data_IF_971085857412
#
_entry.id   IF_971085857412
#
_cell.length_a   1.000
_cell.length_b   1.000
_cell.length_c   1.000
_cell.angle_alpha   90.00
_cell.angle_beta   90.00
_cell.angle_gamma   90.00
#
_symmetry.space_group_name_H-M   'P 1'
#
loop_
_entity.id
_entity.type
_entity.pdbx_description
1 polymer ?
#
# COMPACT_ATOMS: atom_id res chain seq x y z
N UNK A 1 12.72 9.34 -54.68
CA UNK A 1 11.45 10.07 -54.59
C UNK A 1 9.79 9.15 -54.81
N UNK A 2 9.68 8.42 -53.90
CA UNK A 2 8.49 6.67 -53.50
C UNK A 2 8.19 6.57 -52.46
N UNK A 3 8.31 7.33 -51.22
CA UNK A 3 7.36 6.91 -50.10
C UNK A 3 6.44 8.15 -49.69
N UNK A 4 6.53 9.14 -49.92
CA UNK A 4 5.32 10.20 -49.94
C UNK A 4 4.01 10.21 -50.32
N UNK A 5 4.25 9.86 -51.80
CA UNK A 5 3.18 9.49 -52.54
C UNK A 5 1.92 8.49 -52.41
N UNK A 6 2.75 7.42 -52.16
CA UNK A 6 1.97 6.37 -51.16
C UNK A 6 0.94 6.52 -50.26
N UNK A 7 0.92 7.87 -49.41
CA UNK A 7 0.38 7.64 -48.22
C UNK A 7 -0.80 8.89 -48.57
N UNK A 8 -0.90 9.64 -49.88
CA UNK A 8 -1.50 10.24 -50.67
C UNK A 8 -2.44 9.82 -51.63
N UNK A 9 -2.28 8.73 -51.70
CA UNK A 9 -2.83 7.66 -52.61
C UNK A 9 -3.55 6.87 -51.88
N UNK A 10 -2.95 6.41 -51.08
CA UNK A 10 -3.99 5.02 -50.03
C UNK A 10 -4.64 5.92 -48.40
N UNK A 11 -5.48 7.04 -48.14
CA UNK A 11 -5.83 7.52 -46.78
C UNK A 11 -6.22 6.29 -45.87
N UNK A 12 -6.17 6.16 -44.55
CA UNK A 12 -5.76 4.84 -43.93
C UNK A 12 -7.40 5.04 -43.76
N UNK A 13 -8.25 3.36 -43.48
CA UNK A 13 -9.84 3.45 -43.29
C UNK A 13 -9.83 4.31 -42.21
N UNK A 14 -10.90 5.05 -41.93
CA UNK A 14 -11.58 6.32 -40.70
C UNK A 14 -12.09 4.98 -39.62
N UNK A 15 -11.19 5.13 -38.24
CA UNK A 15 -12.09 4.59 -37.33
C UNK A 15 -12.99 4.77 -37.08
N UNK A 16 -14.33 3.52 -37.02
CA UNK A 16 -15.34 3.31 -36.88
C UNK A 16 -15.72 4.35 -35.77
N UNK A 17 -16.64 5.15 -35.32
CA UNK A 17 -17.33 5.68 -33.77
C UNK A 17 -17.14 4.79 -32.99
N UNK A 18 -16.38 5.48 -31.85
CA UNK A 18 -16.02 4.63 -30.49
C UNK A 18 -17.87 4.67 -30.03
N UNK A 19 -18.21 3.75 -29.81
CA UNK A 19 -19.86 3.49 -29.03
C UNK A 19 -19.41 4.17 -27.88
N UNK A 20 -20.15 4.53 -27.40
CA UNK A 20 -20.31 5.55 -26.03
C UNK A 20 -20.77 4.21 -24.95
N UNK A 21 -19.69 3.87 -24.65
CA UNK A 21 -19.99 2.64 -23.65
C UNK A 21 -20.88 3.80 -22.62
N UNK A 22 -21.66 3.06 -21.64
CA UNK A 22 -22.52 3.63 -20.66
C UNK A 22 -21.75 4.21 -19.57
N UNK A 23 -21.65 5.14 -18.87
CA UNK A 23 -21.05 5.88 -17.91
C UNK A 23 -21.18 5.49 -16.83
N UNK A 24 -20.26 4.01 -16.77
CA UNK A 24 -20.62 3.86 -15.12
C UNK A 24 -19.45 4.62 -13.83
N UNK A 25 -20.35 5.42 -13.35
CA UNK A 25 -20.25 6.47 -11.71
C UNK A 25 -18.64 7.07 -12.31
N UNK A 26 -18.64 8.29 -11.73
CA UNK A 26 -18.47 9.38 -12.12
C UNK A 26 -17.03 8.96 -11.46
N UNK A 27 -16.11 9.54 -11.32
CA UNK A 27 -14.88 9.58 -10.81
C UNK A 27 -14.41 10.04 -9.73
N UNK A 28 -15.04 10.79 -8.86
CA UNK A 28 -15.20 11.89 -7.63
C UNK A 28 -15.36 10.63 -6.51
N UNK A 29 -16.17 10.30 -6.46
CA UNK A 29 -16.79 8.88 -5.41
C UNK A 29 -15.66 8.12 -5.19
N UNK A 30 -14.96 7.62 -5.84
CA UNK A 30 -13.81 6.80 -6.08
C UNK A 30 -12.01 7.06 -5.03
N UNK A 31 -12.38 8.19 -5.72
CA UNK A 31 -11.45 9.71 -4.92
C UNK A 31 -11.26 9.65 -3.64
N UNK A 32 -12.16 10.19 -3.38
CA UNK A 32 -13.10 10.31 -1.78
C UNK A 32 -12.50 8.99 -1.51
N UNK A 33 -13.60 8.08 -1.48
CA UNK A 33 -13.44 6.67 -1.12
C UNK A 33 -11.75 6.27 -0.69
N UNK A 34 -11.20 5.95 -1.40
CA UNK A 34 -9.63 5.85 -1.17
C UNK A 34 -8.90 6.79 -0.42
N UNK A 35 -9.08 8.81 -0.52
CA UNK A 35 -8.53 9.05 0.86
C UNK A 35 -8.99 8.77 1.74
N UNK A 36 -10.19 8.59 1.73
CA UNK A 36 -10.85 7.90 3.65
C UNK A 36 -9.95 6.88 3.82
N UNK A 37 -9.83 6.03 2.89
CA UNK A 37 -9.24 4.58 3.00
C UNK A 37 -7.93 4.67 3.74
N UNK A 38 -7.00 5.88 2.98
CA UNK A 38 -5.62 6.48 3.18
C UNK A 38 -5.85 6.47 4.18
N UNK A 39 -6.53 7.88 5.13
CA UNK A 39 -6.49 8.02 6.12
C UNK A 39 -6.99 7.31 7.57
N UNK A 40 -7.75 6.44 7.30
CA UNK A 40 -8.05 5.73 8.02
C UNK A 40 -7.31 4.59 8.34
N UNK A 41 -6.36 3.45 7.25
CA UNK A 41 -5.41 3.02 7.75
C UNK A 41 -4.27 3.78 8.49
N UNK A 42 -4.12 5.00 7.88
CA UNK A 42 -2.84 5.65 8.38
C UNK A 42 -3.11 6.02 10.17
N UNK A 43 -4.30 6.23 10.40
CA UNK A 43 -4.44 6.57 12.01
C UNK A 43 -4.73 5.26 12.80
N UNK A 44 -5.07 4.15 11.86
CA UNK A 44 -5.19 2.80 12.72
C UNK A 44 -2.95 2.30 13.17
N UNK A 45 -2.82 2.43 11.78
CA UNK A 45 -1.52 2.36 12.27
C UNK A 45 -0.49 3.16 13.37
N UNK A 46 -0.57 4.24 13.45
CA UNK A 46 -0.77 5.59 14.44
C UNK A 46 -1.24 4.88 16.28
N UNK A 47 -2.33 4.43 15.61
CA UNK A 47 -3.32 3.95 17.54
C UNK A 47 -2.31 2.79 17.55
N UNK A 48 -2.09 1.79 16.74
CA UNK A 48 -1.16 0.57 17.11
C UNK A 48 -0.09 0.68 17.86
N UNK A 49 0.56 1.64 17.09
CA UNK A 49 1.90 1.92 17.61
C UNK A 49 2.27 2.52 18.67
N UNK A 50 0.77 3.87 19.38
CA UNK A 50 1.02 4.03 20.41
C UNK A 50 0.24 3.31 21.93
N UNK A 51 -0.53 2.45 21.49
CA UNK A 51 -1.71 1.43 22.06
C UNK A 51 -1.02 0.06 22.26
N UNK A 52 -0.59 -0.97 21.21
CA UNK A 52 -0.56 -2.26 21.06
C UNK A 52 0.56 -2.42 21.69
N UNK A 53 2.17 -1.76 22.00
CA UNK A 53 3.23 -2.16 22.39
C UNK A 53 3.84 -2.48 20.82
N UNK A 54 3.41 -2.11 19.52
CA UNK A 54 3.92 -2.35 17.92
C UNK A 54 4.83 -1.51 17.92
N UNK A 55 5.90 -1.75 17.19
CA UNK A 55 6.53 -1.19 16.92
C UNK A 55 6.39 -0.81 15.45
N UNK A 56 7.03 0.91 15.04
CA UNK A 56 6.45 0.90 13.46
C UNK A 56 6.26 0.49 12.26
N UNK A 57 7.42 -0.40 11.48
CA UNK A 57 7.20 -1.18 10.52
C UNK A 57 6.19 -2.29 11.17
N UNK A 58 6.14 -2.71 12.26
CA UNK A 58 5.02 -4.01 12.65
C UNK A 58 3.54 -3.21 12.87
N UNK A 59 3.30 -2.29 13.46
CA UNK A 59 1.91 -1.27 12.99
C UNK A 59 1.24 -1.00 11.92
N UNK A 60 2.47 -0.79 10.65
CA UNK A 60 2.38 -0.66 9.51
C UNK A 60 1.50 -1.89 9.14
N UNK A 61 2.50 -2.90 9.14
CA UNK A 61 2.01 -4.18 8.08
C UNK A 61 1.13 -5.10 8.35
N UNK A 62 0.19 -4.82 10.28
CA UNK A 62 -0.98 -5.18 10.63
C UNK A 62 -2.01 -3.94 10.08
N UNK A 63 -1.97 -3.06 10.43
CA UNK A 63 -2.90 -2.18 9.90
C UNK A 63 -3.33 -2.36 8.38
N UNK A 64 -2.09 -2.63 8.05
CA UNK A 64 -2.31 -2.64 5.69
C UNK A 64 -2.97 -4.17 5.65
N UNK A 65 -2.64 -5.19 6.73
CA UNK A 65 -3.11 -6.17 6.59
C UNK A 65 -4.43 -6.72 6.94
N UNK A 66 -4.93 -5.90 7.82
CA UNK A 66 -6.36 -5.58 7.81
C UNK A 66 -7.21 -5.65 6.81
N UNK A 67 -6.29 -4.34 6.83
CA UNK A 67 -7.63 -3.41 5.45
C UNK A 67 -7.41 -3.91 4.58
N UNK A 68 -6.67 -4.92 4.19
CA UNK A 68 -6.43 -5.88 3.02
C UNK A 68 -6.99 -7.09 2.97
N UNK A 69 -7.37 -7.69 3.75
CA UNK A 69 -8.28 -9.04 3.59
C UNK A 69 -7.63 -9.96 4.62
N UNK A 70 -6.38 -9.35 5.24
CA UNK A 70 -5.19 -10.45 5.86
C UNK A 70 -4.96 -11.13 5.10
N UNK A 71 -4.10 -11.13 4.26
CA UNK A 71 -3.22 -11.94 3.37
C UNK A 71 -2.32 -12.78 4.19
N UNK A 72 -2.13 -12.57 5.36
CA UNK A 72 -1.17 -13.34 6.53
C UNK A 72 -1.34 -13.49 7.15
N UNK A 73 -1.35 -14.41 8.62
CA UNK A 73 -1.74 -14.60 9.36
C UNK A 73 -0.55 -13.22 10.38
N UNK A 74 -1.71 -12.81 11.46
CA UNK A 74 -1.31 -11.56 12.17
C UNK A 74 0.10 -11.46 12.53
N UNK A 75 0.50 -12.89 13.33
CA UNK A 75 1.87 -13.46 13.43
C UNK A 75 3.17 -13.10 12.56
N UNK A 76 2.75 -13.74 11.57
CA UNK A 76 3.78 -13.53 10.63
C UNK A 76 3.53 -12.41 9.92
N UNK A 77 3.19 -11.56 9.95
CA UNK A 77 2.79 -9.76 9.19
C UNK A 77 3.63 -9.37 10.45
N UNK A 78 4.02 -9.49 12.20
CA UNK A 78 4.51 -8.92 12.87
C UNK A 78 5.70 -9.31 12.91
N UNK A 79 5.96 -10.72 12.69
CA UNK A 79 7.41 -11.41 12.47
C UNK A 79 8.26 -10.95 11.15
N UNK A 80 7.60 -10.80 9.95
CA UNK A 80 8.32 -10.42 9.14
C UNK A 80 8.57 -8.97 9.47
N UNK A 81 7.61 -7.68 9.77
CA UNK A 81 7.88 -6.45 10.10
C UNK A 81 9.15 -6.32 11.18
N UNK A 82 8.91 -7.00 12.31
CA UNK A 82 10.27 -7.24 13.07
C UNK A 82 11.77 -6.67 12.90
N UNK A 83 12.03 -6.95 11.91
CA UNK A 83 13.29 -7.33 11.82
C UNK A 83 13.24 -5.95 10.41
N UNK A 84 12.46 -4.86 10.19
CA UNK A 84 12.17 -3.84 9.97
C UNK A 84 12.22 -2.55 11.00
N UNK A 85 12.36 -3.19 12.26
CA UNK A 85 11.93 -2.42 13.00
C UNK A 85 12.82 -1.37 13.59
N UNK A 86 12.83 -0.23 14.64
CA UNK A 86 14.26 0.28 15.42
C UNK A 86 15.03 0.92 14.66
N UNK A 87 14.88 1.11 12.97
CA UNK A 87 15.61 1.73 12.08
C UNK A 87 16.82 0.76 11.63
N UNK A 88 15.84 -0.49 11.93
CA UNK A 88 16.69 -1.90 11.14
C UNK A 88 17.73 -2.26 12.48
N UNK A 89 17.31 -2.68 13.72
CA UNK A 89 17.40 -3.27 14.99
C UNK A 89 18.57 -2.72 15.78
N UNK A 90 18.72 -1.30 16.13
CA UNK A 90 18.78 -0.29 16.77
C UNK A 90 20.04 0.45 16.19
N UNK A 91 19.89 0.24 14.65
CA UNK A 91 20.93 1.46 13.87
C UNK A 91 20.55 2.24 13.70
N UNK A 92 19.76 2.69 14.09
CA UNK A 92 18.94 4.20 13.70
C UNK A 92 19.29 4.56 11.89
N UNK A 93 19.21 3.26 10.83
CA UNK A 93 19.11 3.22 9.31
C UNK A 93 17.95 3.50 9.12
N UNK A 94 17.62 2.94 8.23
CA UNK A 94 16.16 3.19 7.63
C UNK A 94 15.54 3.03 8.52
N UNK A 95 14.30 4.20 8.45
CA UNK A 95 13.15 4.89 9.13
C UNK A 95 11.91 3.41 8.97
N UNK A 96 11.66 2.32 10.10
CA UNK A 96 10.63 1.76 9.99
C UNK A 96 9.29 2.27 9.50
N UNK A 97 8.95 3.15 8.71
CA UNK A 97 7.81 3.62 8.63
C UNK A 97 8.05 3.93 7.25
N UNK A 98 9.32 3.48 6.39
CA UNK A 98 9.20 3.75 4.97
C UNK A 98 9.42 1.81 4.59
N UNK A 99 10.60 1.14 5.43
CA UNK A 99 10.74 -0.13 5.26
C UNK A 99 9.38 -0.83 5.15
N UNK A 100 8.44 -0.66 6.66
CA UNK A 100 7.12 -1.54 6.48
C UNK A 100 6.35 -1.08 5.40
N UNK A 101 5.88 -0.33 5.24
CA UNK A 101 5.41 0.31 3.84
C UNK A 101 5.54 -0.30 2.80
N UNK A 102 6.75 -0.25 2.26
CA UNK A 102 7.02 -1.24 1.28
C UNK A 102 7.15 -2.43 1.09
N UNK A 103 7.44 -3.20 2.28
CA UNK A 103 6.57 -4.54 2.80
C UNK A 103 5.31 -5.05 2.46
N UNK A 104 4.64 -3.78 3.07
CA UNK A 104 3.07 -4.09 2.73
C UNK A 104 2.56 -3.72 1.32
N UNK A 105 3.39 -2.87 0.34
CA UNK A 105 3.09 -3.09 -0.86
C UNK A 105 3.16 -4.58 -1.10
N UNK A 106 4.33 -4.80 -1.23
CA UNK A 106 4.77 -6.51 -1.31
C UNK A 106 3.71 -7.17 -1.07
N UNK A 107 3.46 -7.55 0.36
CA UNK A 107 2.89 -8.14 0.71
C UNK A 107 1.43 -8.16 0.28
N UNK A 108 0.84 -6.76 -0.04
CA UNK A 108 -0.63 -6.95 -1.18
C UNK A 108 -0.77 -7.41 -2.57
N UNK A 109 0.46 -7.17 -2.90
CA UNK A 109 0.40 -6.45 -4.66
C UNK A 109 1.45 -7.71 -5.35
N UNK A 110 2.05 -8.98 -4.33
CA UNK A 110 2.87 -9.72 -4.89
C UNK A 110 2.28 -10.50 -5.83
N UNK A 111 1.79 -10.77 -6.60
CA UNK A 111 0.84 -11.30 -7.33
C UNK A 111 1.08 -11.77 -9.36
N UNK A 112 0.86 -13.01 -9.58
CA UNK A 112 1.30 -13.33 -10.97
C UNK A 112 2.45 -13.14 -10.98
N UNK A 113 3.00 -13.25 -12.71
CA UNK A 113 4.71 -13.14 -13.12
C UNK A 113 5.52 -12.30 -12.79
N UNK A 114 6.24 -12.88 -12.01
CA UNK A 114 7.23 -12.17 -10.76
C UNK A 114 8.22 -11.36 -11.52
N UNK A 115 8.43 -11.24 -12.89
CA UNK A 115 9.04 -9.67 -13.00
C UNK A 115 8.22 -8.30 -12.78
N UNK A 116 7.11 -8.37 -14.07
CA UNK A 116 6.73 -6.94 -14.07
C UNK A 116 5.89 -6.72 -12.47
N UNK A 117 5.30 -7.98 -11.51
CA UNK A 117 5.10 -7.21 -10.47
C UNK A 117 5.86 -6.84 -9.34
N UNK A 118 7.07 -7.04 -9.58
CA UNK A 118 7.96 -7.18 -8.54
C UNK A 118 8.66 -5.79 -9.22
N UNK A 119 8.87 -5.60 -10.35
CA UNK A 119 9.17 -3.94 -11.06
C UNK A 119 8.67 -3.13 -10.63
N UNK A 120 7.03 -3.44 -10.68
CA UNK A 120 6.04 -1.93 -10.23
C UNK A 120 6.28 -1.98 -8.23
N UNK A 121 6.53 -2.81 -7.82
CA UNK A 121 6.24 -2.35 -6.70
C UNK A 121 8.10 -2.37 -5.95
N UNK A 122 8.80 -2.34 -7.06
CA UNK A 122 10.17 -1.53 -6.58
C UNK A 122 10.41 0.43 -6.81
N UNK A 123 9.12 0.44 -8.47
CA UNK A 123 9.11 1.83 -8.47
C UNK A 123 8.14 2.26 -7.08
N UNK A 124 6.61 1.94 -7.04
CA UNK A 124 6.14 2.42 -5.68
C UNK A 124 7.08 2.28 -4.67
N UNK A 125 7.70 1.58 -3.98
CA UNK A 125 8.76 1.76 -2.84
C UNK A 125 9.82 2.63 -3.50
N UNK A 126 9.87 3.24 -4.05
CA UNK A 126 10.73 4.32 -4.63
C UNK A 126 10.06 5.93 -4.69
N UNK A 127 8.66 5.98 -5.06
CA UNK A 127 7.79 6.89 -4.50
C UNK A 127 7.75 7.41 -2.85
N UNK A 128 7.65 6.27 -2.02
CA UNK A 128 7.02 6.01 -1.17
C UNK A 128 8.53 6.92 -0.68
N UNK A 129 9.56 6.44 -0.81
CA UNK A 129 10.74 6.95 -0.21
C UNK A 129 10.97 8.35 -0.51
N UNK A 130 10.47 8.52 -2.04
CA UNK A 130 10.61 10.18 -2.05
C UNK A 130 9.32 10.73 -1.41
N UNK A 131 8.28 10.50 -1.33
CA UNK A 131 7.53 11.09 -0.77
C UNK A 131 7.82 11.38 0.93
N UNK A 132 8.27 10.03 1.28
CA UNK A 132 8.56 10.31 2.84
C UNK A 132 9.80 11.22 3.47
N UNK A 133 10.74 11.58 2.30
CA UNK A 133 11.68 12.05 2.25
C UNK A 133 12.11 13.26 1.44
N UNK A 134 11.22 14.01 1.13
CA UNK A 134 10.22 15.12 0.66
C UNK A 134 9.06 15.99 1.87
N UNK A 135 8.96 15.15 3.15
CA UNK A 135 8.06 15.60 3.80
C UNK A 135 8.62 15.89 5.12
N UNK A 136 9.73 14.76 5.13
CA UNK A 136 10.53 14.95 6.78
C UNK A 136 11.88 15.09 6.33
N UNK A 137 12.16 15.60 4.93
CA UNK A 137 14.22 15.66 5.08
C UNK A 137 14.93 14.75 5.31
N UNK A 138 14.75 13.18 5.15
CA UNK A 138 15.44 12.89 6.13
C UNK A 138 14.82 10.76 5.80
N UNK A 139 15.42 9.78 5.21
CA UNK A 139 15.12 8.18 5.63
C UNK A 139 15.64 7.98 6.57
N UNK A 140 16.65 8.63 7.09
CA UNK A 140 17.38 7.97 8.94
C UNK A 140 16.85 8.48 9.87
N UNK A 141 16.15 7.14 10.44
CA UNK A 141 15.69 6.96 11.71
C UNK A 141 16.55 7.71 12.40
N UNK A 142 17.79 7.62 12.90
CA UNK A 142 18.43 8.79 14.02
C UNK A 142 18.70 10.05 13.47
N UNK A 143 18.50 10.43 12.29
CA UNK A 143 18.58 11.78 12.06
C UNK A 143 16.95 12.48 11.83
N UNK A 144 16.15 11.49 11.78
CA UNK A 144 14.54 11.83 12.16
C UNK A 144 14.31 11.98 13.89
N UNK A 145 14.64 11.09 14.57
CA UNK A 145 14.56 11.34 16.09
C UNK A 145 15.74 12.15 16.65
N UNK A 146 16.83 12.62 15.93
CA UNK A 146 17.66 13.33 16.67
C UNK A 146 17.31 14.34 17.84
N UNK A 147 16.41 15.26 17.56
CA UNK A 147 15.86 16.67 18.44
C UNK A 147 15.16 15.39 19.54
N UNK A 148 14.88 14.71 19.14
CA UNK A 148 13.37 13.92 20.69
C UNK A 148 13.78 12.82 21.10
N UNK A 149 14.79 12.33 21.05
CA UNK A 149 15.81 11.12 21.23
C UNK A 149 15.44 10.97 23.17
N UNK A 150 16.03 12.03 23.67
CA UNK A 150 15.90 11.97 24.94
C UNK A 150 14.93 12.47 25.64
N UNK A 151 13.67 12.36 25.30
CA UNK A 151 12.30 13.18 25.32
C UNK A 151 11.35 11.84 24.92
N UNK A 152 11.19 10.37 25.86
CA UNK A 152 10.53 9.34 25.53
C UNK A 152 9.26 9.52 25.04
N UNK A 153 8.42 10.72 25.22
CA UNK A 153 7.09 11.20 25.29
C UNK A 153 6.91 11.86 23.72
N UNK A 154 7.89 12.65 23.52
CA UNK A 154 7.96 13.39 22.43
C UNK A 154 8.04 11.93 21.33
N UNK A 155 9.20 11.26 21.40
CA UNK A 155 9.78 10.12 20.44
C UNK A 155 8.56 9.35 20.18
N UNK A 156 7.82 8.89 20.94
CA UNK A 156 6.59 7.93 20.72
C UNK A 156 5.83 8.53 20.19
N UNK A 157 5.34 9.74 20.55
CA UNK A 157 4.36 10.71 19.67
C UNK A 157 4.76 10.86 18.08
N UNK A 158 6.14 10.97 18.26
CA UNK A 158 6.69 11.58 16.35
C UNK A 158 6.80 10.45 16.29
N UNK A 159 7.21 8.97 16.46
CA UNK A 159 7.42 7.82 15.80
C UNK A 159 5.73 6.93 15.42
N UNK A 160 4.92 7.26 16.33
CA UNK A 160 3.75 7.49 15.80
C UNK A 160 3.33 8.24 14.79
N UNK A 161 3.46 9.33 14.25
CA UNK A 161 3.23 10.23 13.77
C UNK A 161 3.46 9.76 12.33
N UNK A 162 5.01 9.45 12.18
CA UNK A 162 5.47 8.74 10.98
C UNK A 162 5.04 7.65 10.42
N UNK A 163 4.54 6.47 11.37
CA UNK A 163 4.22 5.43 11.09
C UNK A 163 2.54 5.26 10.99
N UNK A 164 1.73 6.16 11.27
CA UNK A 164 0.32 7.05 9.96
C UNK A 164 0.67 6.91 8.97
N UNK A 165 1.53 8.22 8.72
CA UNK A 165 2.08 8.62 7.37
C UNK A 165 2.48 7.84 6.57
N UNK A 166 3.45 6.84 7.32
CA UNK A 166 3.71 5.18 6.38
C UNK A 166 2.67 4.36 5.94
N UNK A 167 2.10 4.56 6.60
CA UNK A 167 0.74 3.74 6.26
C UNK A 167 -0.15 4.06 5.44
N UNK A 168 -0.09 5.45 5.01
CA UNK A 168 -1.24 6.29 4.38
C UNK A 168 -0.14 6.23 2.62
N UNK A 169 1.43 6.06 2.78
CA UNK A 169 1.86 6.00 1.54
C UNK A 169 1.96 4.50 1.14
N UNK A 170 1.54 3.49 2.10
CA UNK A 170 1.44 2.36 1.26
C UNK A 170 0.18 1.63 0.86
N UNK A 171 -0.97 2.15 1.55
CA UNK A 171 -1.89 2.20 0.90
C UNK A 171 -2.33 2.96 -0.63
N UNK A 172 -1.80 4.23 -0.34
CA UNK A 172 -1.48 5.22 -1.61
C UNK A 172 -0.84 4.39 -2.86
N UNK A 173 0.37 3.40 -2.57
CA UNK A 173 0.93 2.60 -3.28
C UNK A 173 0.14 1.19 -3.90
N UNK A 174 -0.75 1.12 -3.02
CA UNK A 174 -1.13 -0.27 -3.46
C UNK A 174 -2.30 0.26 -3.98
N UNK A 175 -3.08 1.25 -4.01
CA UNK A 175 -4.36 1.15 -4.62
C UNK A 175 -3.55 2.18 -6.06
N UNK A 176 -2.28 2.76 -6.28
CA UNK A 176 -2.00 2.89 -7.08
C UNK A 176 -1.59 1.35 -8.79
N UNK A 177 -1.12 0.77 -7.83
CA UNK A 177 -0.90 -0.76 -8.35
C UNK A 177 -2.58 -1.73 -8.38
N UNK A 178 -3.07 -1.44 -7.85
CA UNK A 178 -4.71 -2.34 -7.67
C UNK A 178 -5.67 -1.14 -7.01
N UNK A 179 -6.27 -0.43 -7.95
CA UNK A 179 -7.17 0.65 -7.82
C UNK A 179 -8.46 -0.24 -7.46
N UNK A 180 -9.07 -1.31 -7.82
CA UNK A 180 -9.99 -2.26 -7.51
C UNK A 180 -9.99 -2.43 -6.03
N UNK A 181 -9.42 -2.53 -5.34
CA UNK A 181 -9.29 -2.70 -3.92
C UNK A 181 -10.04 -1.30 -3.03
N UNK A 182 -10.33 -0.40 -3.76
CA UNK A 182 -10.77 0.92 -2.49
C UNK A 182 -12.38 0.03 -2.48
N UNK A 183 -12.74 -0.50 -4.07
CA UNK A 183 -14.65 -0.62 -3.91
C UNK A 183 -14.57 -2.12 -2.82
N UNK A 184 -13.56 -3.15 -3.15
CA UNK A 184 -13.87 -4.55 -2.22
C UNK A 184 -12.40 -4.56 -1.59
N UNK A 185 -11.90 -4.48 -0.11
CA UNK A 185 -10.61 -4.95 -0.17
C UNK A 185 -10.54 -6.35 0.15
N UNK A 186 -10.68 -6.84 -1.33
CA UNK A 186 -10.72 -8.59 -1.27
C UNK A 186 -9.28 -9.39 -1.19
N UNK A 187 -9.90 -10.24 -0.13
CA UNK A 187 -8.72 -11.55 -0.59
C UNK A 187 -8.44 -12.30 -1.56
N UNK A 188 -7.59 -13.67 -1.37
CA UNK A 188 -6.95 -13.74 -2.68
C UNK A 188 -7.44 -14.45 -3.90
N UNK A 189 -7.31 -13.63 -5.19
CA UNK A 189 -7.71 -13.86 -6.19
C UNK A 189 -7.09 -15.04 -6.79
N UNK A 190 -7.75 -15.79 -7.37
CA UNK A 190 -7.98 -17.13 -8.37
C UNK A 190 -6.18 -18.20 -8.72
N UNK A 191 -6.01 -19.43 -7.66
CA UNK A 191 -4.56 -20.05 -7.92
C UNK A 191 -4.94 -20.75 -6.42
N UNK A 192 -5.67 -20.27 -5.19
CA UNK A 192 -4.88 -21.88 -4.40
C UNK A 192 -6.44 -21.80 -3.64
N UNK A 193 -6.20 -23.12 -2.92
CA UNK A 193 -7.35 -23.23 -2.14
C UNK A 193 -7.26 -23.10 -0.95
N UNK A 194 -7.55 -21.76 0.22
CA UNK A 194 -7.70 -21.95 1.75
C UNK A 194 -8.84 -21.71 1.96
N UNK A 195 -9.92 -22.79 3.28
CA UNK A 195 -10.28 -22.33 3.79
C UNK A 195 -10.86 -23.98 4.69
N UNK A 196 -11.18 -23.99 6.35
CA UNK A 196 -12.66 -25.06 5.90
C UNK A 196 -13.28 -24.36 5.68
N UNK A 197 -13.77 -24.71 4.32
CA UNK A 197 -14.83 -24.24 3.94
C UNK A 197 -16.67 -24.02 4.64
N UNK A 198 -16.65 -24.91 5.56
CA UNK A 198 -17.68 -24.99 5.96
C UNK A 198 -18.32 -23.66 6.93
N UNK A 199 -17.40 -22.54 7.59
CA UNK A 199 -17.86 -21.18 8.18
C UNK A 199 -17.66 -20.19 7.35
N UNK A 200 -17.37 -19.74 6.20
CA UNK A 200 -17.59 -18.84 4.87
C UNK A 200 -18.81 -19.13 4.19
N UNK A 201 -19.05 -20.36 3.85
CA UNK A 201 -20.81 -21.02 3.61
C UNK A 201 -21.53 -20.83 4.88
N UNK A 202 -21.53 -20.87 5.90
CA UNK A 202 -22.30 -20.33 6.75
C UNK A 202 -22.57 -19.20 7.06
N UNK A 203 -21.64 -18.25 7.05
CA UNK A 203 -21.84 -16.66 6.93
C UNK A 203 -22.12 -15.83 5.56
N UNK A 204 -22.11 -16.77 4.74
CA UNK A 204 -22.25 -16.68 3.68
C UNK A 204 -23.80 -16.45 3.26
N UNK A 205 -25.15 -17.17 4.03
CA UNK A 205 -26.26 -17.11 4.21
C UNK A 205 -26.93 -16.30 5.40
N UNK A 206 -26.20 -15.45 5.89
CA UNK A 206 -27.20 -14.92 6.97
C UNK A 206 -26.44 -13.00 6.04
N UNK A 207 -25.97 -12.65 4.73
CA UNK A 207 -26.04 -11.69 4.86
C UNK A 207 -26.67 -11.74 2.78
N UNK A 208 -27.91 -11.71 3.16
CA UNK A 208 -29.21 -11.71 1.96
C UNK A 208 -29.43 -10.05 2.17
#
# INVERSE_FOLDING_TARGET
MLLFDFFRRNPLPSKPPLKRQPIMNSPAPRLEAADALVAAVGKHAAALFANRKLLCAEAIMVAVNEAFGQPLPDEQAVGIAAGLTAGIGDRGCLCGAIAGACASVGMVCARGGHGPTRQAIRQQSAAIHEAFVNRHKSACCRVLSKKVKDDAKAHAAQCAALTGYGAELAVRSILALRPELVDCPDAPTKGEPRLCGRVKWLLSLFCR
#
